data_IF_430818655555
#
_entry.id   IF_430818655555
#
_cell.length_a   1.000
_cell.length_b   1.000
_cell.length_c   1.000
_cell.angle_alpha   90.00
_cell.angle_beta   90.00
_cell.angle_gamma   90.00
#
_symmetry.space_group_name_H-M   'P 1'
#
loop_
_entity.id
_entity.type
_entity.pdbx_description
1 polymer ?
#
# COMPACT_ATOMS: atom_id res chain seq x y z
N UNK A 1 17.84 -18.06 10.72
CA UNK A 1 16.41 -18.47 11.02
C UNK A 1 15.58 -18.84 10.08
N UNK A 2 15.34 -20.62 9.85
CA UNK A 2 14.94 -21.24 9.48
C UNK A 2 13.36 -20.29 8.85
N UNK A 3 13.06 -19.10 8.00
CA UNK A 3 11.45 -19.15 7.67
C UNK A 3 10.86 -20.28 7.99
N UNK A 4 9.78 -20.59 8.83
CA UNK A 4 9.13 -21.64 8.81
C UNK A 4 7.73 -21.22 9.04
N UNK A 5 6.89 -21.52 7.83
CA UNK A 5 5.88 -21.65 7.14
C UNK A 5 4.91 -22.21 8.50
N UNK A 6 3.90 -21.69 9.24
CA UNK A 6 3.03 -22.53 9.56
C UNK A 6 2.18 -23.09 9.02
N UNK A 7 1.39 -22.97 7.62
CA UNK A 7 0.31 -23.83 6.87
C UNK A 7 -0.18 -23.59 7.02
N UNK A 8 -0.93 -21.88 7.46
CA UNK A 8 -2.06 -21.80 7.65
C UNK A 8 -2.47 -21.15 6.55
N UNK A 9 -4.16 -21.25 6.18
CA UNK A 9 -4.46 -20.49 4.99
C UNK A 9 -5.05 -19.15 5.44
N UNK A 10 -4.19 -18.36 5.81
CA UNK A 10 -4.82 -16.65 5.51
C UNK A 10 -5.03 -15.68 4.73
N UNK A 11 -6.51 -15.21 4.57
CA UNK A 11 -6.87 -14.69 3.54
C UNK A 11 -5.79 -13.53 3.95
N UNK A 12 -6.02 -12.38 2.82
CA UNK A 12 -5.22 -11.31 2.86
C UNK A 12 -6.49 -9.89 3.77
N UNK A 13 -7.11 -10.39 4.20
CA UNK A 13 -7.69 -9.73 5.56
C UNK A 13 -7.04 -10.36 7.00
N UNK A 14 -6.60 -11.25 6.89
CA UNK A 14 -5.94 -11.61 8.54
C UNK A 14 -4.44 -10.72 8.55
N UNK A 15 -4.03 -10.61 6.99
CA UNK A 15 -2.76 -10.01 7.17
C UNK A 15 -3.00 -8.33 7.55
N UNK A 16 -3.96 -7.88 7.19
CA UNK A 16 -4.48 -6.89 7.36
C UNK A 16 -4.67 -6.45 8.63
N UNK A 17 -5.26 -7.20 9.74
CA UNK A 17 -5.49 -7.36 10.78
C UNK A 17 -4.17 -7.70 11.56
N UNK A 18 -3.82 -8.45 10.71
CA UNK A 18 -2.27 -8.51 11.70
C UNK A 18 -1.50 -6.93 11.43
N UNK A 19 -1.17 -6.77 10.35
CA UNK A 19 -0.74 -5.42 10.37
C UNK A 19 -0.77 -4.13 11.37
N UNK A 20 -1.84 -4.07 11.06
CA UNK A 20 -2.91 -2.96 12.31
C UNK A 20 -2.36 -3.37 13.56
N UNK A 21 -2.68 -4.36 14.01
CA UNK A 21 -1.87 -5.35 15.28
C UNK A 21 -0.39 -4.69 15.55
N UNK A 22 0.57 -5.02 14.44
CA UNK A 22 1.71 -4.92 14.75
C UNK A 22 1.97 -3.39 14.54
N UNK A 23 1.33 -2.73 14.07
CA UNK A 23 1.93 -1.09 14.22
C UNK A 23 1.22 -0.20 15.49
N UNK A 24 0.14 -0.97 16.14
CA UNK A 24 -0.27 -0.68 17.34
C UNK A 24 0.58 -0.78 18.68
N UNK A 25 1.33 -1.99 17.92
CA UNK A 25 2.31 -2.61 18.97
C UNK A 25 3.93 -1.76 18.77
N UNK A 26 3.96 -1.40 17.43
CA UNK A 26 4.95 -0.56 17.43
C UNK A 26 4.94 0.81 17.87
N UNK A 27 3.71 1.36 18.07
CA UNK A 27 3.71 2.29 18.95
C UNK A 27 4.05 2.68 20.61
N UNK A 28 3.58 1.38 20.97
CA UNK A 28 3.55 0.82 22.30
C UNK A 28 4.94 0.68 22.47
N UNK A 29 5.73 0.88 21.74
CA UNK A 29 7.35 0.71 22.06
C UNK A 29 7.88 1.97 22.74
N UNK A 30 8.72 1.71 23.58
CA UNK A 30 9.73 3.16 23.92
C UNK A 30 10.68 3.19 23.40
N UNK A 31 10.62 4.68 22.49
CA UNK A 31 11.76 4.93 21.20
C UNK A 31 12.86 5.46 21.81
N UNK A 32 13.98 4.41 21.48
CA UNK A 32 15.17 4.92 22.02
C UNK A 32 15.90 5.35 20.43
N UNK A 33 16.91 6.13 20.46
CA UNK A 33 17.39 6.67 19.66
C UNK A 33 18.00 5.23 18.55
N UNK A 34 18.45 3.87 19.23
CA UNK A 34 18.73 2.92 18.52
C UNK A 34 17.48 1.94 18.01
N UNK A 35 16.39 2.25 17.98
CA UNK A 35 15.00 1.54 17.51
C UNK A 35 13.79 2.73 17.19
N UNK A 36 14.10 3.45 16.97
CA UNK A 36 12.76 4.72 16.47
C UNK A 36 13.23 4.33 14.71
N UNK A 37 14.39 4.28 14.41
CA UNK A 37 14.58 3.85 13.03
C UNK A 37 13.92 2.45 12.57
N UNK A 38 14.17 1.83 13.34
CA UNK A 38 13.69 0.14 12.81
C UNK A 38 12.58 0.43 12.84
N UNK A 39 11.61 0.77 13.93
CA UNK A 39 10.33 1.31 14.09
C UNK A 39 9.67 1.61 12.58
N UNK A 40 10.35 2.93 12.12
CA UNK A 40 10.09 4.07 11.39
C UNK A 40 10.16 2.79 9.83
N UNK A 41 10.98 1.60 9.70
CA UNK A 41 11.50 1.35 8.55
C UNK A 41 10.42 0.43 8.55
N UNK A 42 9.98 -0.58 9.62
CA UNK A 42 9.03 -1.48 9.57
C UNK A 42 7.71 -1.42 9.06
N UNK A 43 7.12 0.12 9.26
CA UNK A 43 5.95 0.52 8.91
C UNK A 43 5.64 0.26 7.40
N UNK A 44 6.54 0.67 6.21
CA UNK A 44 6.15 0.00 4.83
C UNK A 44 5.93 -0.72 4.20
N UNK A 45 6.59 -2.00 5.46
CA UNK A 45 6.37 -3.53 5.46
C UNK A 45 5.23 -3.95 5.11
N UNK A 46 4.22 -3.18 6.80
CA UNK A 46 3.30 -3.27 6.67
C UNK A 46 2.10 -3.57 5.63
N UNK A 47 1.22 -4.79 5.40
CA UNK A 47 0.07 -4.43 4.48
C UNK A 47 -0.44 -3.14 4.67
N UNK A 48 -1.56 -2.34 3.81
CA UNK A 48 -2.70 -1.44 4.10
C UNK A 48 -3.38 -2.35 5.38
N UNK A 49 -4.50 -1.26 6.35
CA UNK A 49 -5.11 -2.14 6.81
C UNK A 49 -6.21 -1.46 6.65
N UNK A 50 -6.71 -0.93 5.41
CA UNK A 50 -7.92 0.33 5.35
C UNK A 50 -9.04 -0.64 5.18
N UNK A 51 -10.00 0.00 5.62
CA UNK A 51 -11.40 -0.90 5.71
C UNK A 51 -11.80 -2.02 4.45
N UNK A 52 -11.36 -1.46 3.33
CA UNK A 52 -11.28 -2.51 2.25
C UNK A 52 -10.77 -3.82 2.50
N UNK A 53 -9.24 -3.33 3.26
CA UNK A 53 -8.55 -4.65 3.03
C UNK A 53 -9.04 -5.49 4.49
N UNK A 54 -9.17 -5.09 4.90
CA UNK A 54 -9.66 -5.36 6.69
C UNK A 54 -11.12 -6.23 6.38
N UNK A 55 -11.98 -6.01 5.72
CA UNK A 55 -13.28 -6.75 5.28
C UNK A 55 -13.19 -8.52 5.08
N UNK A 56 -14.11 -8.91 5.25
CA UNK A 56 -13.90 -10.41 5.12
C UNK A 56 -13.75 -10.95 4.19
N UNK A 57 -13.80 -10.42 2.61
CA UNK A 57 -13.28 -10.87 1.39
C UNK A 57 -12.26 -9.98 0.57
N UNK A 58 -11.73 -9.93 0.87
CA UNK A 58 -10.63 -8.25 -0.14
C UNK A 58 -10.42 -9.31 -1.55
N UNK A 59 -9.58 -7.87 -2.06
CA UNK A 59 -8.83 -8.30 -3.63
C UNK A 59 -10.05 -9.01 -3.88
N UNK A 60 -11.09 -9.53 -4.09
CA UNK A 60 -12.38 -10.12 -4.84
C UNK A 60 -12.10 -10.15 -6.49
N UNK A 61 -11.53 -8.66 -6.97
CA UNK A 61 -11.76 -8.73 -8.64
C UNK A 61 -10.35 -9.69 -9.25
N UNK A 62 -9.38 -10.36 -8.38
CA UNK A 62 -8.77 -11.44 -8.85
C UNK A 62 -9.59 -12.66 -9.23
N UNK A 63 -10.57 -12.97 -8.61
CA UNK A 63 -11.96 -14.31 -9.19
C UNK A 63 -12.43 -13.92 -10.23
N UNK A 64 -12.78 -12.65 -10.28
CA UNK A 64 -13.93 -12.33 -11.64
C UNK A 64 -12.92 -12.47 -12.67
N UNK A 65 -11.70 -12.06 -12.50
CA UNK A 65 -10.37 -11.80 -14.00
C UNK A 65 -10.23 -13.35 -14.43
N UNK A 66 -10.16 -14.23 -13.13
CA UNK A 66 -9.77 -15.47 -13.60
C UNK A 66 -10.99 -16.43 -14.37
N UNK A 67 -12.01 -16.29 -13.60
CA UNK A 67 -13.67 -16.92 -14.09
C UNK A 67 -13.71 -16.01 -15.65
N UNK A 68 -13.22 -15.07 -16.05
CA UNK A 68 -13.89 -14.54 -17.40
C UNK A 68 -13.44 -15.37 -18.90
N UNK A 69 -14.67 -15.23 -19.76
CA UNK A 69 -14.66 -16.38 -20.77
C UNK A 69 -14.04 -15.84 -21.86
N UNK A 70 -13.88 -14.59 -21.82
CA UNK A 70 -13.05 -13.30 -22.94
C UNK A 70 -11.83 -13.58 -23.46
N UNK A 71 -10.84 -14.79 -22.71
CA UNK A 71 -9.81 -14.79 -22.51
C UNK A 71 -8.83 -16.38 -22.94
N UNK A 72 -7.88 -16.09 -23.50
CA UNK A 72 -7.16 -17.94 -23.05
C UNK A 72 -7.03 -18.37 -22.57
N UNK A 73 -7.41 -20.00 -22.33
CA UNK A 73 -7.20 -20.94 -21.80
C UNK A 73 -5.76 -20.67 -20.63
N UNK A 74 -4.74 -20.55 -21.55
CA UNK A 74 -2.97 -20.81 -20.49
C UNK A 74 -3.59 -19.49 -19.73
N UNK A 75 -4.06 -18.37 -20.03
CA UNK A 75 -4.12 -16.78 -19.26
C UNK A 75 -4.68 -16.82 -17.88
N UNK A 76 -6.10 -17.92 -17.95
CA UNK A 76 -7.03 -18.02 -16.78
C UNK A 76 -6.01 -19.56 -16.41
N UNK A 77 -5.43 -20.07 -16.44
CA UNK A 77 -5.08 -20.82 -15.89
C UNK A 77 -3.24 -20.28 -14.77
N UNK A 78 -2.82 -19.81 -16.14
CA UNK A 78 -1.62 -18.90 -15.01
C UNK A 78 -2.16 -17.93 -13.91
N UNK A 79 -3.26 -17.09 -14.37
CA UNK A 79 -4.18 -16.05 -13.50
C UNK A 79 -4.26 -17.37 -11.80
N UNK A 80 -5.47 -17.74 -12.20
CA UNK A 80 -5.68 -18.62 -11.15
C UNK A 80 -4.89 -19.54 -10.39
N UNK A 81 -3.64 -20.39 -11.14
CA UNK A 81 -2.72 -21.14 -10.04
C UNK A 81 -1.61 -20.31 -9.90
N UNK A 82 -1.18 -19.06 -10.67
CA UNK A 82 0.22 -18.18 -10.28
C UNK A 82 -0.31 -17.03 -9.56
N UNK A 83 -1.42 -17.08 -9.29
CA UNK A 83 -1.93 -15.71 -8.38
C UNK A 83 -2.92 -15.51 -7.37
N UNK A 84 -4.05 -15.86 -7.98
CA UNK A 84 -5.44 -16.25 -7.24
C UNK A 84 -5.48 -17.26 -6.00
N UNK A 85 -4.98 -18.42 -6.74
CA UNK A 85 -4.43 -19.85 -5.35
C UNK A 85 -3.73 -19.06 -4.43
N UNK A 86 -2.80 -18.38 -4.89
CA UNK A 86 -1.28 -17.69 -3.76
C UNK A 86 -1.81 -16.79 -2.74
N UNK A 87 -2.72 -15.83 -3.35
CA UNK A 87 -3.15 -14.72 -2.90
C UNK A 87 -3.74 -14.78 -1.74
N UNK A 88 -4.85 -15.75 -1.98
CA UNK A 88 -5.52 -16.01 -1.13
C UNK A 88 -5.37 -17.07 -0.05
N UNK A 89 -4.06 -17.34 -0.01
CA UNK A 89 -3.95 -18.55 0.91
C UNK A 89 -2.71 -18.11 1.62
N UNK A 90 -2.13 -17.14 1.08
CA UNK A 90 -0.74 -16.24 1.78
C UNK A 90 -0.54 -15.11 0.98
N UNK A 91 -0.97 -13.86 1.29
CA UNK A 91 -0.78 -12.88 0.50
C UNK A 91 0.64 -12.02 0.56
N UNK A 92 1.60 -12.60 -0.43
CA UNK A 92 3.10 -11.65 -0.39
C UNK A 92 3.22 -10.07 -0.76
N UNK A 93 4.00 -9.55 -1.00
CA UNK A 93 4.93 -8.67 -2.32
C UNK A 93 4.74 -9.60 -3.15
N UNK A 94 5.33 -10.57 -3.73
CA UNK A 94 5.62 -11.59 -4.84
C UNK A 94 4.06 -11.86 -5.53
N UNK A 95 2.96 -11.39 -5.17
CA UNK A 95 1.74 -11.40 -5.75
C UNK A 95 1.97 -10.02 -6.81
N UNK A 96 2.17 -9.42 -6.30
CA UNK A 96 2.50 -7.93 -7.17
C UNK A 96 3.33 -8.41 -8.35
N UNK A 97 4.18 -8.73 -7.92
CA UNK A 97 5.17 -9.35 -9.12
C UNK A 97 4.82 -10.51 -10.27
N UNK A 98 4.01 -10.90 -9.69
CA UNK A 98 3.23 -12.13 -10.40
C UNK A 98 2.27 -11.22 -11.33
N UNK A 99 1.52 -10.26 -10.60
CA UNK A 99 0.60 -9.54 -11.32
C UNK A 99 1.09 -8.65 -12.45
N UNK A 100 2.45 -7.79 -12.13
CA UNK A 100 2.96 -7.64 -13.10
C UNK A 100 3.42 -8.20 -14.60
N UNK A 101 4.26 -9.48 -14.21
CA UNK A 101 4.52 -10.11 -15.11
C UNK A 101 3.45 -10.02 -16.10
N UNK A 102 2.27 -10.91 -15.18
CA UNK A 102 1.31 -11.46 -16.43
C UNK A 102 0.77 -10.31 -17.09
N UNK A 103 0.69 -8.58 -16.53
CA UNK A 103 0.00 -8.15 -17.45
C UNK A 103 1.07 -7.66 -18.77
N UNK A 104 2.79 -7.24 -18.73
CA UNK A 104 3.49 -7.07 -19.55
C UNK A 104 3.51 -8.17 -19.97
N UNK A 105 3.03 -9.80 -20.17
CA UNK A 105 2.70 -10.56 -21.30
C UNK A 105 1.78 -10.32 -22.43
N UNK A 106 0.64 -9.54 -21.49
CA UNK A 106 -0.53 -9.34 -22.34
C UNK A 106 -0.71 -7.78 -22.85
N UNK A 107 -0.39 -7.18 -22.41
CA UNK A 107 -0.59 -5.58 -22.47
C UNK A 107 -0.28 -4.76 -23.98
N UNK A 108 0.68 -5.96 -24.52
CA UNK A 108 0.09 -5.40 -25.87
C UNK A 108 -0.15 -6.22 -26.84
N UNK A 109 -0.51 -7.24 -26.22
CA UNK A 109 -1.69 -8.65 -27.20
C UNK A 109 -2.62 -7.92 -28.10
N UNK A 110 -2.77 -7.74 -29.15
CA UNK A 110 -4.03 -7.49 -29.71
C UNK A 110 -5.68 -8.28 -29.64
N UNK A 111 -5.12 -9.69 -29.28
CA UNK A 111 -6.36 -10.41 -29.18
C UNK A 111 -6.58 -10.79 -27.71
N UNK A 112 -5.95 -10.02 -26.83
CA UNK A 112 -6.36 -9.76 -25.34
C UNK A 112 -8.19 -8.66 -25.65
N UNK A 113 -9.02 -9.06 -24.98
CA UNK A 113 -9.83 -8.45 -24.41
C UNK A 113 -9.52 -7.01 -23.66
N UNK A 114 -9.81 -5.72 -24.25
CA UNK A 114 -9.64 -4.43 -23.81
C UNK A 114 -10.15 -4.69 -22.50
N UNK A 115 -11.40 -4.97 -21.74
CA UNK A 115 -12.03 -4.93 -20.75
C UNK A 115 -11.41 -5.97 -19.48
N UNK A 116 -10.59 -6.83 -20.19
CA UNK A 116 -9.84 -7.98 -19.50
C UNK A 116 -8.95 -7.09 -19.10
N UNK A 117 -8.01 -6.25 -20.22
CA UNK A 117 -6.87 -5.16 -19.74
C UNK A 117 -7.42 -4.51 -18.48
N UNK A 118 -8.17 -3.70 -18.76
CA UNK A 118 -8.76 -3.06 -17.55
C UNK A 118 -8.96 -3.38 -16.06
N UNK A 119 -9.80 -4.45 -16.28
CA UNK A 119 -9.47 -5.16 -14.62
C UNK A 119 -8.46 -5.66 -13.92
N UNK A 120 -7.22 -5.81 -15.05
CA UNK A 120 -6.17 -6.52 -14.91
C UNK A 120 -5.63 -4.88 -13.85
N UNK A 121 -5.23 -3.80 -14.82
CA UNK A 121 -4.51 -2.53 -14.50
C UNK A 121 -5.47 -2.27 -13.01
N UNK A 122 -6.60 -2.09 -12.28
CA UNK A 122 -7.36 -2.23 -11.83
C UNK A 122 -6.61 -2.31 -10.38
N UNK A 123 -7.07 -3.96 -10.51
CA UNK A 123 -6.22 -5.05 -9.84
C UNK A 123 -4.79 -4.78 -8.99
N UNK A 124 -4.18 -4.73 -10.03
CA UNK A 124 -2.65 -4.02 -9.80
C UNK A 124 -2.00 -2.90 -9.25
N UNK A 125 -3.30 -2.12 -9.15
CA UNK A 125 -3.79 -0.97 -8.16
C UNK A 125 -4.47 -1.32 -6.74
N UNK A 126 -4.88 -2.40 -6.77
CA UNK A 126 -5.62 -2.84 -5.71
C UNK A 126 -4.06 -3.54 -4.64
N UNK A 127 -3.49 -3.96 -5.53
CA UNK A 127 -2.37 -5.06 -5.03
C UNK A 127 -1.25 -4.24 -3.90
N UNK A 128 -1.05 -2.79 -5.23
CA UNK A 128 -0.25 -2.08 -5.21
C UNK A 128 -0.36 -1.20 -3.91
N UNK A 129 -1.52 -0.54 -3.90
CA UNK A 129 -2.23 -0.04 -2.84
C UNK A 129 -2.30 -1.09 -1.18
N UNK A 130 -2.04 -2.63 -1.48
CA UNK A 130 -2.90 -3.62 -0.51
C UNK A 130 -1.66 -3.25 0.41
N UNK A 131 -0.15 -3.55 -0.68
CA UNK A 131 1.15 -3.83 0.06
C UNK A 131 1.97 -2.26 0.68
N UNK A 132 1.42 -1.24 -0.14
CA UNK A 132 1.86 -0.05 0.32
C UNK A 132 3.03 0.56 -0.24
N UNK A 133 3.15 0.09 -1.40
CA UNK A 133 4.14 -0.10 -2.68
C UNK A 133 4.36 1.42 -3.74
N UNK A 134 3.02 2.39 -3.29
CA UNK A 134 3.14 3.47 -4.38
C UNK A 134 4.20 4.42 -3.89
N UNK A 135 4.58 5.30 -4.32
CA UNK A 135 5.59 6.24 -4.10
C UNK A 135 5.11 7.23 -3.51
N UNK A 136 5.91 8.66 -2.76
CA UNK A 136 5.61 9.49 -1.91
C UNK A 136 4.28 10.32 -2.68
N UNK A 137 4.83 10.73 -3.74
CA UNK A 137 3.66 11.01 -4.25
C UNK A 137 2.38 11.02 -4.81
N UNK A 138 2.62 9.58 -4.79
CA UNK A 138 0.74 8.85 -5.20
C UNK A 138 0.07 9.30 -3.51
N UNK A 139 1.11 8.51 -2.35
CA UNK A 139 1.08 8.64 -1.17
C UNK A 139 -0.15 9.92 -0.61
N UNK A 140 0.72 11.18 -1.30
CA UNK A 140 0.60 12.53 -0.55
C UNK A 140 -1.45 12.78 -1.58
N UNK A 141 -1.02 12.51 -2.92
CA UNK A 141 -2.36 12.59 -4.08
C UNK A 141 -3.36 11.93 -2.93
N UNK A 142 -3.25 10.47 -2.45
CA UNK A 142 -4.70 9.78 -1.83
C UNK A 142 -4.78 10.64 -0.81
N UNK A 143 -3.87 11.44 0.11
CA UNK A 143 -4.22 11.63 1.84
C UNK A 143 -4.97 12.85 1.04
N UNK A 144 -4.52 13.76 0.42
CA UNK A 144 -5.10 15.34 -0.43
C UNK A 144 -6.38 14.58 -0.96
N UNK A 145 -6.87 13.91 -1.49
CA UNK A 145 -8.38 13.14 -2.33
C UNK A 145 -8.69 13.12 -1.17
N UNK A 146 -8.57 12.86 -0.20
CA UNK A 146 -9.28 12.18 1.13
C UNK A 146 -9.54 13.26 2.35
N UNK A 147 -8.87 13.97 1.89
CA UNK A 147 -8.46 15.19 3.22
C UNK A 147 -8.24 14.84 4.50
N UNK A 148 -6.91 14.39 4.14
CA UNK A 148 -6.34 13.34 5.56
C UNK A 148 -4.82 14.56 5.77
N UNK A 149 -4.65 13.99 7.26
CA UNK A 149 -4.89 13.33 8.33
C UNK A 149 -6.20 15.20 8.73
N UNK A 150 -5.90 15.87 8.19
CA UNK A 150 -6.23 17.58 8.39
C UNK A 150 -6.28 18.34 7.57
N UNK A 151 -7.05 19.77 8.25
CA UNK A 151 -7.16 20.55 6.87
C UNK A 151 -5.09 21.63 6.61
N UNK A 152 -4.96 21.24 7.84
CA UNK A 152 -3.63 22.14 7.92
C UNK A 152 -2.42 21.10 7.38
N UNK A 153 -2.36 19.85 7.62
CA UNK A 153 -1.64 18.59 7.20
C UNK A 153 -1.79 19.27 5.32
N UNK A 154 -3.07 19.04 4.98
CA UNK A 154 -3.43 19.25 3.35
C UNK A 154 -2.65 20.23 2.96
N UNK A 155 -2.57 22.02 3.69
CA UNK A 155 -2.09 22.87 2.57
C UNK A 155 -0.39 23.06 3.10
N UNK A 156 -0.01 22.18 4.08
CA UNK A 156 1.66 21.72 4.19
C UNK A 156 1.90 20.82 3.05
N UNK A 157 1.20 19.96 2.50
CA UNK A 157 1.01 18.90 1.60
C UNK A 157 1.63 19.52 0.68
N UNK A 158 0.27 20.47 -0.01
CA UNK A 158 0.10 21.31 -1.21
C UNK A 158 1.81 21.89 -1.15
N UNK A 159 1.65 23.04 0.20
CA UNK A 159 2.90 23.61 -0.02
C UNK A 159 4.26 23.02 -0.37
N UNK A 160 4.48 21.88 0.30
CA UNK A 160 5.61 20.38 0.00
C UNK A 160 5.72 20.47 -1.61
N UNK A 161 4.42 20.29 -2.03
CA UNK A 161 4.13 19.63 -4.08
C UNK A 161 4.86 21.06 -4.53
N UNK A 162 4.48 22.30 -4.20
CA UNK A 162 5.07 23.17 -4.93
C UNK A 162 6.49 23.47 -4.96
N UNK A 163 7.39 23.49 -3.18
CA UNK A 163 8.48 23.32 -3.27
C UNK A 163 9.20 22.36 -4.11
N UNK A 164 8.62 21.16 -4.18
CA UNK A 164 9.40 20.04 -4.50
C UNK A 164 9.96 20.34 -5.88
N UNK A 165 8.96 20.97 -7.01
CA UNK A 165 8.95 21.22 -8.11
C UNK A 165 9.56 22.30 -8.57
N UNK A 166 9.74 23.16 -7.88
CA UNK A 166 9.81 25.12 -7.78
C UNK A 166 10.68 25.64 -7.19
N UNK A 167 10.92 24.72 -6.13
CA UNK A 167 11.72 25.39 -4.44
C UNK A 167 13.01 25.40 -5.06
N UNK A 168 13.80 26.28 -3.97
CA UNK A 168 15.09 25.45 -4.08
C UNK A 168 15.29 24.98 -2.89
N UNK A 169 16.75 24.31 -3.10
CA UNK A 169 17.26 23.15 -1.51
C UNK A 169 16.34 23.55 -0.30
N UNK A 170 16.71 24.87 -0.05
CA UNK A 170 16.57 25.90 1.47
C UNK A 170 14.77 25.42 2.04
N UNK A 171 14.15 25.99 0.64
CA UNK A 171 12.60 26.04 0.53
C UNK A 171 12.19 24.60 0.94
N UNK A 172 12.82 23.88 0.09
CA UNK A 172 12.43 21.55 0.36
C UNK A 172 12.50 21.50 1.73
N UNK A 173 14.10 21.82 2.29
CA UNK A 173 14.43 21.54 3.76
C UNK A 173 13.09 22.33 4.31
N UNK A 174 12.57 23.61 4.33
CA UNK A 174 11.54 23.63 5.47
C UNK A 174 10.02 23.40 5.10
N UNK A 175 9.65 23.36 4.38
CA UNK A 175 8.54 22.15 3.65
C UNK A 175 8.48 21.09 4.53
N UNK A 176 9.68 20.33 4.21
CA UNK A 176 9.88 18.59 5.14
C UNK A 176 9.92 18.91 6.59
N UNK A 177 10.58 19.71 7.09
CA UNK A 177 10.47 20.18 8.34
C UNK A 177 9.09 20.84 8.51
N UNK A 178 8.52 21.79 8.75
CA UNK A 178 7.13 22.01 8.41
C UNK A 178 5.74 20.76 8.55
N UNK A 179 6.16 20.20 7.48
CA UNK A 179 5.47 18.37 7.50
C UNK A 179 5.73 17.86 8.52
N UNK A 180 6.85 17.37 8.90
CA UNK A 180 6.90 16.77 9.94
C UNK A 180 7.18 17.17 11.70
N UNK A 181 7.16 18.06 11.85
CA UNK A 181 6.80 18.95 12.79
C UNK A 181 5.10 18.81 12.95
N UNK A 182 4.31 19.10 12.05
CA UNK A 182 2.75 18.58 12.18
C UNK A 182 2.32 17.14 12.26
N UNK A 183 3.07 16.26 11.74
CA UNK A 183 2.68 15.04 11.48
C UNK A 183 3.19 14.94 13.03
N UNK A 184 4.46 15.10 13.78
CA UNK A 184 4.89 15.00 14.85
C UNK A 184 4.02 14.89 15.76
N UNK A 185 3.22 16.32 15.95
CA UNK A 185 2.27 16.51 16.62
C UNK A 185 1.31 15.73 16.63
N UNK A 186 0.90 15.84 15.84
CA UNK A 186 -0.58 14.59 14.95
C UNK A 186 -0.71 13.32 15.18
N UNK A 187 0.27 12.75 15.41
CA UNK A 187 0.62 11.64 16.02
C UNK A 187 0.44 11.21 17.21
N UNK A 188 0.78 11.90 18.24
CA UNK A 188 0.13 12.24 19.74
C UNK A 188 -0.86 12.31 20.17
N UNK A 189 -1.76 12.52 19.40
CA UNK A 189 -3.28 12.97 20.21
C UNK A 189 -4.01 11.86 19.02
N UNK A 190 -3.86 11.35 17.76
CA UNK A 190 -4.86 10.80 16.96
C UNK A 190 -4.96 9.28 17.15
N UNK A 191 -5.74 9.26 17.11
CA UNK A 191 -6.77 7.42 17.18
C UNK A 191 -5.47 6.47 16.30
N UNK A 192 -5.58 5.59 16.74
CA UNK A 192 -4.75 4.39 15.56
C UNK A 192 -5.83 3.79 14.74
N UNK A 193 -5.53 3.78 13.05
CA UNK A 193 -6.42 3.38 12.50
C UNK A 193 -5.57 3.85 10.90
N UNK A 194 -6.61 3.79 9.74
CA UNK A 194 -5.82 4.06 8.34
C UNK A 194 -5.36 5.04 7.84
N UNK A 195 -5.75 6.06 8.62
CA UNK A 195 -5.36 7.79 8.26
C UNK A 195 -4.11 7.55 9.40
N UNK A 196 -3.89 7.13 9.89
CA UNK A 196 -2.80 7.23 11.04
C UNK A 196 -1.86 6.62 10.03
N UNK A 197 -2.02 5.00 9.40
CA UNK A 197 -1.30 4.58 8.74
C UNK A 197 -0.67 5.44 7.27
N UNK A 198 -1.48 6.19 6.76
CA UNK A 198 -1.06 6.89 5.91
C UNK A 198 -0.38 7.94 5.76
N UNK A 199 -0.62 8.39 6.87
CA UNK A 199 0.07 9.81 7.21
C UNK A 199 1.31 9.29 7.45
N UNK A 200 1.91 8.09 8.63
CA UNK A 200 3.41 7.40 8.86
C UNK A 200 3.74 7.34 7.74
N UNK A 201 3.29 6.56 6.68
CA UNK A 201 4.03 6.42 5.11
C UNK A 201 4.60 7.51 4.48
N UNK A 202 3.62 8.58 4.46
CA UNK A 202 3.49 9.97 3.55
C UNK A 202 5.19 10.15 4.38
N UNK A 203 5.22 10.39 5.84
CA UNK A 203 6.50 11.46 6.82
C UNK A 203 7.28 10.40 6.76
N UNK A 204 7.47 8.78 6.54
CA UNK A 204 8.24 8.01 6.31
C UNK A 204 9.12 8.29 5.03
N UNK A 205 8.24 8.71 3.77
CA UNK A 205 8.75 8.86 2.25
C UNK A 205 8.72 10.03 2.70
N UNK A 206 9.22 10.92 3.50
CA UNK A 206 9.97 12.53 3.08
C UNK A 206 10.93 12.53 3.43
N UNK A 207 11.80 11.46 3.63
CA UNK A 207 13.46 11.28 3.77
C UNK A 207 14.39 11.36 2.56
#
# INVERSE_FOLDING_TARGET
VACQDTGGHHRPCAHANLASAIDEALNKVTKTPANAYLCRKIRPLLPSYSSDYTAQVPLTRIRDIAHRSDIPKWLKDDIKHNLQNKLHRCAGPEDLVTAERIWNNVKDMGDISGAFKEQMWIFMGELKEFFNAGGLDEKIDDALKKGEPDGAAKGLMEGFFHEKHAGHAQSRLEAIGRLRTHFSNWFETADHGEVMQRTRLIDVGLE
#
